data_IF_681697569049
#
_entry.id   IF_681697569049
#
_cell.length_a   1.000
_cell.length_b   1.000
_cell.length_c   1.000
_cell.angle_alpha   90.00
_cell.angle_beta   90.00
_cell.angle_gamma   90.00
#
_symmetry.space_group_name_H-M   'P 1'
#
loop_
_entity.id
_entity.type
_entity.pdbx_description
1 polymer ?
#
# COMPACT_ATOMS: atom_id res chain seq x y z
N UNK A 1 5.94 82.69 2.54
CA UNK A 1 7.06 81.94 4.03
C UNK A 1 6.96 80.74 3.99
N UNK A 2 7.54 79.90 2.76
CA UNK A 2 8.68 78.87 3.70
C UNK A 2 8.38 78.09 4.73
N UNK A 3 8.14 76.94 5.27
CA UNK A 3 9.40 75.70 4.15
C UNK A 3 8.45 74.58 4.12
N UNK A 4 8.54 73.99 3.23
CA UNK A 4 9.70 72.90 3.01
C UNK A 4 9.81 71.43 3.88
N UNK A 5 9.61 70.17 3.97
CA UNK A 5 9.49 69.06 2.67
C UNK A 5 9.21 68.12 3.03
N UNK A 6 8.26 66.77 2.28
CA UNK A 6 8.94 65.60 1.77
C UNK A 6 7.99 65.01 0.96
N UNK A 7 8.48 64.80 -0.37
CA UNK A 7 7.72 63.91 -0.52
C UNK A 7 7.83 62.51 -0.37
N UNK A 8 6.72 61.56 -0.39
CA UNK A 8 7.05 59.98 -1.12
C UNK A 8 5.92 60.07 -1.37
N UNK A 9 5.57 59.55 -3.00
CA UNK A 9 4.46 58.17 -3.79
C UNK A 9 4.55 57.18 -3.28
N UNK A 10 3.69 56.32 -2.97
CA UNK A 10 4.02 54.60 -3.57
C UNK A 10 2.38 54.17 -3.46
N UNK A 11 2.26 53.73 -4.74
CA UNK A 11 0.76 53.08 -5.06
C UNK A 11 1.33 51.86 -4.45
N UNK A 12 -0.11 50.85 -4.11
CA UNK A 12 -0.51 49.70 -3.82
C UNK A 12 -1.74 49.35 -4.55
N UNK A 13 -1.99 48.59 -5.57
CA UNK A 13 -1.38 47.69 -5.82
C UNK A 13 -2.05 46.59 -5.64
N UNK A 14 -3.30 45.88 -6.35
CA UNK A 14 -3.71 45.37 -6.35
C UNK A 14 -3.84 43.84 -6.19
N UNK A 15 -3.35 43.09 -5.58
CA UNK A 15 -2.53 41.27 -5.03
C UNK A 15 -4.12 40.85 -5.74
N UNK A 16 -3.40 40.51 -6.79
CA UNK A 16 -4.12 39.13 -7.24
C UNK A 16 -3.70 37.39 -6.72
N UNK A 17 -4.09 37.14 -6.16
CA UNK A 17 -3.74 35.93 -5.26
C UNK A 17 -4.04 35.00 -6.13
N UNK A 18 -2.59 34.61 -7.28
CA UNK A 18 -2.62 33.22 -8.12
C UNK A 18 -2.00 32.60 -6.74
N UNK A 19 -2.83 31.12 -6.80
CA UNK A 19 -2.67 29.82 -5.97
C UNK A 19 -1.86 29.13 -7.23
N UNK A 20 -0.61 29.68 -7.42
CA UNK A 20 0.81 28.73 -7.54
C UNK A 20 0.54 28.10 -6.69
N UNK A 21 -0.19 26.68 -7.55
CA UNK A 21 0.27 25.07 -7.05
C UNK A 21 1.97 24.80 -7.09
N UNK A 22 2.47 25.04 -5.92
CA UNK A 22 3.64 24.34 -6.25
C UNK A 22 3.67 23.35 -6.45
N UNK A 23 4.50 22.78 -7.72
CA UNK A 23 4.91 21.20 -7.79
C UNK A 23 5.80 20.94 -6.51
N UNK A 24 5.26 20.36 -5.50
CA UNK A 24 5.68 19.70 -4.67
C UNK A 24 5.97 18.51 -5.14
N UNK A 25 7.67 18.09 -5.93
CA UNK A 25 7.95 16.86 -6.28
C UNK A 25 8.10 15.49 -4.80
N UNK A 26 7.08 14.94 -5.45
CA UNK A 26 6.34 13.73 -4.54
C UNK A 26 7.86 12.64 -4.24
N UNK A 27 8.32 12.36 -3.00
CA UNK A 27 9.58 11.55 -3.21
C UNK A 27 9.34 10.35 -3.82
N UNK A 28 10.65 9.54 -4.03
CA UNK A 28 10.71 8.21 -4.90
C UNK A 28 10.49 7.02 -4.84
N UNK A 29 9.20 6.97 -4.02
CA UNK A 29 8.83 5.98 -3.60
C UNK A 29 7.21 6.00 -3.34
N UNK A 30 6.42 6.33 -4.49
CA UNK A 30 4.69 6.73 -4.04
C UNK A 30 4.29 5.65 -2.76
N UNK A 31 3.71 5.90 -2.20
CA UNK A 31 3.16 5.02 -0.88
C UNK A 31 1.46 4.99 -1.00
N UNK A 32 1.68 3.87 -1.84
CA UNK A 32 0.63 3.62 -3.14
C UNK A 32 -0.89 2.79 -2.65
N UNK A 33 -1.93 3.10 -2.42
CA UNK A 33 -3.16 2.45 -1.80
C UNK A 33 -3.93 2.22 -2.62
N UNK A 34 -4.07 1.22 -3.25
CA UNK A 34 -4.79 0.77 -4.44
C UNK A 34 -5.83 -0.05 -4.89
N UNK A 35 -6.88 -0.01 -5.29
CA UNK A 35 -8.20 0.11 -5.46
C UNK A 35 -8.50 -0.77 -6.73
N UNK A 36 -9.07 -1.62 -7.12
CA UNK A 36 -9.15 -2.48 -8.11
C UNK A 36 -11.06 -2.44 -8.11
N UNK A 37 -11.53 -1.58 -9.29
CA UNK A 37 -12.93 -1.81 -9.56
C UNK A 37 -13.28 -3.01 -9.96
N UNK A 38 -14.61 -4.01 -9.54
CA UNK A 38 -15.09 -4.76 -9.87
C UNK A 38 -15.40 -4.45 -11.68
N UNK A 39 -15.49 -5.79 -12.67
CA UNK A 39 -16.27 -5.72 -14.25
C UNK A 39 -17.80 -5.13 -13.65
N UNK A 40 -18.80 -5.33 -12.58
CA UNK A 40 -20.01 -4.92 -12.40
C UNK A 40 -19.78 -3.96 -12.56
N UNK A 41 -18.51 -2.92 -11.90
CA UNK A 41 -18.78 -1.30 -11.53
C UNK A 41 -18.10 -0.84 -13.10
N UNK A 42 -18.75 -1.38 -14.43
CA UNK A 42 -18.25 -0.63 -15.57
C UNK A 42 -18.94 0.50 -15.93
N UNK A 43 -19.69 0.79 -15.80
CA UNK A 43 -21.33 2.04 -15.73
C UNK A 43 -20.41 3.21 -15.05
N UNK A 44 -20.00 2.80 -13.91
CA UNK A 44 -19.55 3.74 -12.54
C UNK A 44 -18.14 4.72 -13.26
N UNK A 45 -17.28 3.56 -13.61
CA UNK A 45 -15.74 3.84 -13.92
C UNK A 45 -15.76 5.17 -15.41
N UNK A 46 -16.57 5.10 -15.92
CA UNK A 46 -17.39 6.42 -16.48
C UNK A 46 -17.62 7.70 -15.91
N UNK A 47 -17.77 7.59 -14.44
CA UNK A 47 -18.63 9.02 -13.90
C UNK A 47 -17.62 9.26 -13.33
N UNK A 48 -17.23 10.58 -13.22
CA UNK A 48 -16.44 11.57 -12.69
C UNK A 48 -16.77 11.04 -10.90
N UNK A 49 -17.82 11.02 -10.53
CA UNK A 49 -18.01 10.88 -9.02
C UNK A 49 -17.46 9.78 -8.22
N UNK A 50 -17.62 8.54 -8.99
CA UNK A 50 -16.60 7.06 -8.55
C UNK A 50 -15.41 7.74 -8.19
N UNK A 51 -14.46 8.37 -9.03
CA UNK A 51 -13.02 8.38 -8.92
C UNK A 51 -12.60 9.14 -7.26
N UNK A 52 -13.80 10.50 -7.40
CA UNK A 52 -13.38 11.15 -6.17
C UNK A 52 -13.94 10.47 -4.85
N UNK A 53 -14.56 9.48 -5.02
CA UNK A 53 -15.78 9.12 -3.58
C UNK A 53 -13.63 8.06 -3.27
N UNK A 54 -13.86 7.27 -4.73
CA UNK A 54 -12.27 6.60 -3.99
C UNK A 54 -11.11 6.90 -3.43
N UNK A 55 -10.90 8.23 -3.93
CA UNK A 55 -9.87 9.37 -3.33
C UNK A 55 -10.17 9.79 -1.83
N UNK A 56 -11.83 9.87 -2.03
CA UNK A 56 -12.16 10.26 -0.13
C UNK A 56 -12.20 9.49 0.60
N UNK A 57 -12.00 7.90 0.46
CA UNK A 57 -12.09 6.69 1.28
C UNK A 57 -10.59 7.10 1.81
N UNK A 58 -9.50 7.54 0.77
CA UNK A 58 -7.97 7.58 1.27
C UNK A 58 -7.16 6.94 0.66
N UNK A 59 -7.78 6.00 -0.69
CA UNK A 59 -7.28 5.08 -1.85
C UNK A 59 -6.40 6.31 -2.15
N UNK A 60 -5.50 6.39 -2.99
CA UNK A 60 -4.44 7.47 -4.17
C UNK A 60 -3.79 6.66 -5.54
N UNK A 61 -4.48 5.26 -5.25
CA UNK A 61 -4.42 4.74 -7.05
C UNK A 61 -5.65 4.14 -6.99
N UNK A 62 -5.63 3.91 -8.95
CA UNK A 62 -7.15 3.17 -9.24
C UNK A 62 -6.22 2.04 -10.30
N UNK A 63 -6.67 0.74 -9.93
CA UNK A 63 -5.84 -0.54 -10.90
C UNK A 63 -7.10 -0.88 -12.06
N UNK A 64 -6.69 -0.46 -13.15
CA UNK A 64 -7.69 -0.79 -14.24
C UNK A 64 -7.25 -2.39 -15.09
N UNK A 65 -8.30 -2.83 -15.25
CA UNK A 65 -7.85 -4.28 -16.10
C UNK A 65 -8.48 -4.39 -17.24
N UNK A 66 -7.10 -4.72 -18.19
CA UNK A 66 -7.71 -4.36 -19.81
C UNK A 66 -8.39 -5.86 -20.07
N UNK A 67 -8.64 -6.53 -19.62
CA UNK A 67 -9.67 -7.75 -19.79
C UNK A 67 -10.95 -7.53 -19.59
N UNK A 68 -10.95 -6.35 -18.62
CA UNK A 68 -12.28 -6.38 -18.41
C UNK A 68 -12.93 -4.60 -18.98
N UNK A 69 -12.53 -3.70 -19.58
CA UNK A 69 -13.01 -2.86 -19.56
C UNK A 69 -12.40 -2.62 -21.66
N UNK A 70 -13.25 -2.10 -22.11
CA UNK A 70 -12.82 -1.55 -23.86
C UNK A 70 -11.34 -0.50 -23.68
N UNK A 71 -10.56 -0.41 -24.32
CA UNK A 71 -9.90 0.63 -24.52
C UNK A 71 -10.65 2.18 -24.36
N UNK A 72 -11.54 2.74 -25.22
CA UNK A 72 -12.35 3.81 -24.86
C UNK A 72 -12.40 4.16 -23.32
N UNK A 73 -12.99 2.91 -22.80
CA UNK A 73 -13.63 3.10 -21.00
C UNK A 73 -12.42 3.28 -20.30
N UNK A 74 -10.91 2.79 -20.85
CA UNK A 74 -9.85 2.62 -20.07
C UNK A 74 -8.97 4.03 -20.11
N UNK A 75 -9.18 4.52 -21.26
CA UNK A 75 -8.48 5.93 -21.66
C UNK A 75 -9.33 6.86 -21.34
N UNK A 76 -10.68 7.07 -21.26
CA UNK A 76 -11.68 8.01 -20.20
C UNK A 76 -11.66 7.92 -18.66
N UNK A 77 -11.39 6.33 -18.11
CA UNK A 77 -10.97 5.89 -16.92
C UNK A 77 -9.96 7.00 -16.42
N UNK A 78 -8.69 6.85 -17.53
CA UNK A 78 -7.78 7.47 -16.70
C UNK A 78 -7.48 8.82 -16.74
N UNK A 79 -8.27 9.89 -17.74
CA UNK A 79 -8.33 11.09 -17.39
C UNK A 79 -9.15 11.27 -16.35
N UNK A 80 -10.11 10.72 -16.19
CA UNK A 80 -11.21 10.93 -14.57
C UNK A 80 -10.71 10.79 -13.48
N UNK A 81 -9.51 9.97 -13.34
CA UNK A 81 -8.94 9.22 -12.36
C UNK A 81 -7.63 10.42 -12.07
N UNK A 82 -6.84 10.68 -12.78
CA UNK A 82 -6.14 11.89 -12.60
C UNK A 82 -6.84 13.17 -12.41
N UNK A 83 -7.93 13.63 -13.18
CA UNK A 83 -8.80 14.80 -12.40
C UNK A 83 -9.39 14.24 -10.63
N UNK A 84 -9.15 13.10 -10.16
CA UNK A 84 -9.47 12.97 -9.06
C UNK A 84 -8.25 12.80 -8.06
N UNK A 85 -7.40 13.04 -8.59
CA UNK A 85 -5.49 13.09 -8.17
C UNK A 85 -5.08 11.42 -7.76
N UNK A 86 -5.66 10.97 -8.71
CA UNK A 86 -5.27 9.11 -8.29
C UNK A 86 -4.07 8.66 -8.88
N UNK A 87 -3.41 8.21 -8.56
CA UNK A 87 -2.49 7.47 -9.58
C UNK A 87 -3.20 6.06 -10.60
N UNK A 88 -2.68 5.94 -11.71
CA UNK A 88 -3.15 5.05 -11.99
C UNK A 88 -2.51 3.65 -12.84
N UNK A 89 -2.95 2.54 -12.77
CA UNK A 89 -2.10 1.24 -13.05
C UNK A 89 -2.90 0.42 -13.62
N UNK A 90 -2.42 0.10 -14.96
CA UNK A 90 -2.97 -0.84 -15.85
C UNK A 90 -2.79 -2.21 -15.63
N UNK A 91 -3.71 -2.83 -15.78
CA UNK A 91 -2.93 -4.77 -15.66
C UNK A 91 -3.56 -4.82 -16.76
N UNK A 92 -2.71 -5.40 -17.97
CA UNK A 92 -2.10 -5.67 -19.26
C UNK A 92 -2.09 -7.82 -19.28
N UNK A 93 -2.20 -8.22 -20.52
CA UNK A 93 -1.95 -9.66 -20.79
C UNK A 93 -0.67 -9.42 -21.35
N UNK A 94 -0.11 -10.72 -21.08
CA UNK A 94 1.01 -11.13 -22.02
C UNK A 94 0.90 -11.13 -23.16
N UNK A 95 1.18 -10.09 -24.13
CA UNK A 95 1.00 -10.55 -25.94
C UNK A 95 1.93 -10.04 -26.66
N UNK A 96 2.06 -10.62 -27.58
CA UNK A 96 3.37 -10.09 -28.67
C UNK A 96 3.20 -8.39 -29.17
N UNK A 97 2.57 -7.78 -28.65
CA UNK A 97 2.24 -5.92 -28.54
C UNK A 97 2.37 -5.45 -27.38
N UNK A 98 2.68 -5.74 -26.79
CA UNK A 98 2.69 -5.80 -24.92
C UNK A 98 3.65 -4.34 -25.14
N UNK A 99 4.96 -4.11 -25.61
CA UNK A 99 5.85 -2.95 -25.99
C UNK A 99 5.12 -2.27 -26.35
N UNK A 100 4.17 -2.36 -27.12
CA UNK A 100 3.41 -0.95 -27.73
C UNK A 100 2.08 -0.31 -27.19
N UNK A 101 1.66 -1.43 -26.26
CA UNK A 101 0.97 -1.25 -25.27
C UNK A 101 1.04 -0.44 -24.30
N UNK A 102 2.28 -0.82 -24.16
CA UNK A 102 3.33 -0.14 -22.51
C UNK A 102 3.58 1.74 -22.98
N UNK A 103 4.20 1.34 -24.23
CA UNK A 103 4.62 2.67 -24.24
C UNK A 103 3.24 3.67 -24.95
N UNK A 104 2.13 3.30 -25.59
CA UNK A 104 0.82 3.97 -25.56
C UNK A 104 0.05 4.18 -24.27
N UNK A 105 0.43 3.76 -23.37
CA UNK A 105 -0.55 3.71 -22.00
C UNK A 105 0.56 4.31 -21.27
N UNK A 106 1.47 4.40 -21.24
CA UNK A 106 2.66 5.45 -20.19
C UNK A 106 2.59 6.78 -20.96
N UNK A 107 2.99 6.74 -22.35
CA UNK A 107 3.39 7.93 -23.04
C UNK A 107 2.25 8.73 -23.23
N UNK A 108 0.98 8.08 -24.00
CA UNK A 108 0.08 9.04 -24.52
C UNK A 108 -1.07 9.13 -23.78
N UNK A 109 -1.35 8.07 -22.74
CA UNK A 109 -2.44 8.21 -21.49
C UNK A 109 -1.76 8.69 -20.11
N UNK A 110 -0.55 8.74 -19.58
CA UNK A 110 0.47 9.65 -18.64
C UNK A 110 -0.01 8.06 -17.76
N UNK A 111 -0.12 6.27 -17.82
CA UNK A 111 -0.35 5.90 -16.56
C UNK A 111 0.98 5.50 -15.99
N UNK A 112 0.79 5.38 -14.60
CA UNK A 112 1.66 5.63 -14.16
C UNK A 112 2.50 3.88 -13.80
N UNK A 113 1.83 3.06 -13.84
CA UNK A 113 2.27 1.49 -13.81
C UNK A 113 1.31 0.63 -14.85
N UNK A 114 1.97 -0.25 -14.74
CA UNK A 114 1.92 -1.49 -15.74
C UNK A 114 2.01 -2.51 -14.39
N UNK A 115 0.96 -3.54 -14.36
CA UNK A 115 0.75 -4.46 -13.67
C UNK A 115 0.75 -5.38 -15.34
N UNK A 116 1.73 -7.05 -14.76
CA UNK A 116 1.67 -8.20 -16.07
C UNK A 116 1.03 -9.03 -15.32
N UNK A 117 -0.20 -9.54 -15.82
CA UNK A 117 -1.23 -10.61 -15.36
C UNK A 117 -0.55 -11.58 -15.20
N UNK A 118 0.83 -11.88 -15.65
CA UNK A 118 1.28 -13.29 -15.90
C UNK A 118 2.87 -13.17 -16.23
N UNK A 119 4.08 -13.29 -14.79
CA UNK A 119 5.06 -12.92 -15.47
C UNK A 119 6.01 -14.71 -15.82
N UNK A 120 4.87 -15.76 -15.52
CA UNK A 120 5.49 -17.43 -15.11
C UNK A 120 6.32 -17.86 -16.42
N UNK A 121 6.48 -17.11 -17.15
CA UNK A 121 6.90 -17.43 -18.56
C UNK A 121 8.03 -16.56 -19.29
N UNK A 122 7.80 -15.39 -18.34
CA UNK A 122 8.43 -14.49 -19.24
C UNK A 122 10.19 -14.60 -18.83
N UNK A 123 11.15 -14.66 -19.93
CA UNK A 123 12.19 -14.89 -19.50
C UNK A 123 12.78 -13.43 -18.94
N UNK A 124 14.77 -13.56 -18.66
CA UNK A 124 15.20 -12.57 -17.99
C UNK A 124 15.40 -11.19 -18.84
N UNK A 125 15.56 -11.29 -20.50
CA UNK A 125 15.94 -10.37 -21.36
C UNK A 125 14.50 -9.93 -21.18
N UNK A 126 13.53 -10.36 -21.59
CA UNK A 126 12.24 -10.10 -21.84
C UNK A 126 12.29 -8.64 -20.60
N UNK A 127 11.91 -9.55 -19.47
CA UNK A 127 11.82 -8.34 -18.14
C UNK A 127 13.02 -7.26 -18.01
N UNK A 128 14.08 -7.58 -18.58
CA UNK A 128 14.83 -6.62 -18.39
C UNK A 128 14.62 -5.42 -19.90
N UNK A 129 13.88 -6.02 -20.79
CA UNK A 129 13.69 -4.80 -21.98
C UNK A 129 12.42 -4.08 -21.70
N UNK A 130 10.93 -4.67 -20.71
CA UNK A 130 9.95 -4.69 -20.16
C UNK A 130 10.06 -3.07 -19.58
N UNK A 131 10.89 -3.49 -18.38
CA UNK A 131 11.32 -2.78 -17.42
C UNK A 131 12.46 -1.27 -18.19
N UNK A 132 12.96 -1.83 -19.07
CA UNK A 132 13.82 0.05 -19.21
C UNK A 132 12.73 0.78 -19.99
N UNK A 133 11.54 -0.22 -21.08
CA UNK A 133 10.61 0.58 -21.56
C UNK A 133 9.86 1.41 -21.15
N UNK A 134 9.06 0.98 -19.60
CA UNK A 134 8.45 1.94 -18.96
C UNK A 134 9.41 2.89 -18.09
N UNK A 135 10.57 2.19 -17.64
CA UNK A 135 11.54 3.43 -17.13
C UNK A 135 11.90 4.62 -17.78
N UNK A 136 12.01 4.42 -19.28
CA UNK A 136 12.41 5.36 -20.31
C UNK A 136 11.08 6.11 -20.70
N UNK A 137 9.78 5.46 -20.48
CA UNK A 137 8.84 6.04 -20.83
C UNK A 137 9.05 7.70 -19.78
N UNK A 138 8.50 7.11 -18.44
CA UNK A 138 8.35 7.49 -17.37
C UNK A 138 9.30 8.69 -17.46
N UNK A 139 10.97 8.23 -17.61
CA UNK A 139 11.59 9.69 -17.45
C UNK A 139 11.21 10.58 -18.75
N UNK A 140 11.29 10.75 -19.75
CA UNK A 140 10.81 11.27 -20.51
C UNK A 140 9.46 11.70 -20.42
N UNK A 141 8.28 11.25 -19.60
CA UNK A 141 6.91 12.05 -19.03
C UNK A 141 7.82 12.98 -17.86
N UNK A 142 8.71 12.85 -16.90
CA UNK A 142 9.23 13.87 -16.36
C UNK A 142 9.90 14.61 -16.57
N UNK A 143 10.81 14.36 -17.72
CA UNK A 143 11.80 15.46 -18.53
C UNK A 143 10.73 16.56 -19.41
N UNK A 144 9.44 16.33 -19.64
CA UNK A 144 8.98 17.09 -20.14
C UNK A 144 7.49 17.52 -19.24
N UNK A 145 7.86 17.60 -17.82
CA UNK A 145 6.72 17.46 -16.53
C UNK A 145 5.72 17.92 -17.12
N UNK A 146 5.13 16.51 -17.66
CA UNK A 146 4.12 15.94 -17.81
C UNK A 146 3.61 15.67 -15.77
N UNK A 147 2.20 16.21 -15.68
CA UNK A 147 1.65 15.78 -14.10
C UNK A 147 1.30 14.53 -13.58
N UNK A 148 1.21 13.25 -14.27
CA UNK A 148 1.00 12.07 -14.41
C UNK A 148 1.63 11.58 -15.20
N UNK A 149 1.94 9.71 -14.98
CA UNK A 149 2.71 9.01 -16.33
C UNK A 149 4.08 8.64 -15.64
N UNK A 150 4.89 9.52 -14.68
CA UNK A 150 6.29 9.86 -14.42
C UNK A 150 6.76 8.84 -13.42
N UNK A 151 5.79 7.75 -12.84
CA UNK A 151 6.49 6.70 -11.68
C UNK A 151 6.68 5.68 -12.55
N UNK A 152 6.13 5.00 -13.34
CA UNK A 152 6.68 4.15 -14.34
C UNK A 152 7.16 2.58 -13.58
N UNK A 153 6.32 2.27 -12.60
CA UNK A 153 6.02 1.19 -12.35
C UNK A 153 5.36 -0.23 -13.10
N UNK A 154 6.81 -1.43 -13.09
CA UNK A 154 6.22 -2.68 -13.87
C UNK A 154 6.19 -3.29 -12.75
N UNK A 155 4.88 -4.31 -12.33
CA UNK A 155 4.54 -4.72 -11.18
C UNK A 155 4.28 -6.12 -12.03
N UNK A 156 4.83 -7.35 -11.45
CA UNK A 156 4.53 -8.45 -11.84
C UNK A 156 3.34 -9.47 -10.92
N UNK A 157 2.76 -9.99 -11.81
CA UNK A 157 1.51 -11.21 -11.74
C UNK A 157 1.99 -12.49 -11.37
N UNK A 158 2.48 -13.55 -10.56
CA UNK A 158 2.80 -14.74 -10.61
C UNK A 158 1.73 -15.40 -10.26
N UNK A 159 1.17 -16.95 -11.34
CA UNK A 159 0.00 -17.90 -10.77
C UNK A 159 0.60 -19.04 -10.71
N UNK A 160 1.75 -19.20 -9.81
CA UNK A 160 2.32 -20.02 -9.56
C UNK A 160 1.75 -20.46 -7.74
N UNK A 161 1.43 -21.82 -7.72
CA UNK A 161 0.89 -22.05 -6.48
C UNK A 161 1.82 -22.86 -5.25
N UNK A 162 3.26 -22.81 -5.88
CA UNK A 162 3.99 -23.08 -5.00
C UNK A 162 5.15 -22.52 -4.81
N UNK A 163 5.87 -22.73 -3.66
CA UNK A 163 6.49 -21.42 -2.60
C UNK A 163 7.90 -21.04 -3.74
N UNK A 164 7.86 -22.56 -4.40
CA UNK A 164 9.50 -22.65 -4.86
C UNK A 164 9.01 -21.61 -6.20
N UNK A 165 8.53 -22.24 -6.99
CA UNK A 165 8.29 -21.58 -8.45
C UNK A 165 7.92 -20.18 -8.26
N UNK A 166 7.02 -19.92 -7.00
CA UNK A 166 6.26 -18.66 -7.28
C UNK A 166 7.94 -17.17 -7.23
N UNK A 167 8.44 -17.85 -6.61
CA UNK A 167 10.17 -17.58 -5.90
C UNK A 167 10.84 -17.23 -6.74
N UNK A 168 10.89 -18.32 -7.87
CA UNK A 168 11.74 -18.09 -9.10
C UNK A 168 10.70 -17.60 -9.92
N UNK A 169 9.45 -17.42 -10.40
CA UNK A 169 9.03 -16.85 -11.31
C UNK A 169 8.86 -15.27 -10.58
N UNK A 170 9.14 -14.96 -9.86
CA UNK A 170 9.16 -13.53 -9.36
C UNK A 170 10.55 -12.68 -9.05
N UNK A 171 11.21 -13.31 -7.75
CA UNK A 171 12.49 -12.87 -7.48
C UNK A 171 13.79 -13.65 -8.31
N UNK A 172 13.31 -14.19 -8.88
CA UNK A 172 14.77 -15.43 -9.05
C UNK A 172 14.79 -16.33 -7.80
N UNK A 173 15.52 -17.45 -8.47
CA UNK A 173 16.34 -18.26 -6.98
C UNK A 173 17.07 -17.15 -6.17
N UNK A 174 16.96 -17.32 -4.87
CA UNK A 174 17.92 -16.40 -3.76
C UNK A 174 17.51 -14.96 -4.27
N UNK A 175 16.68 -14.87 -4.57
CA UNK A 175 16.22 -13.13 -4.86
C UNK A 175 17.08 -12.43 -5.29
N UNK A 176 17.70 -13.36 -6.74
CA UNK A 176 18.96 -12.66 -7.55
C UNK A 176 17.96 -12.09 -8.91
N UNK A 177 17.36 -12.36 -9.39
CA UNK A 177 16.57 -11.48 -10.61
C UNK A 177 16.55 -9.76 -10.11
N UNK A 178 16.73 -8.95 -10.69
CA UNK A 178 17.55 -7.70 -10.63
C UNK A 178 15.81 -6.99 -11.50
N UNK A 179 15.80 -7.59 -12.48
CA UNK A 179 14.94 -7.43 -13.43
C UNK A 179 13.66 -7.75 -13.02
N UNK A 180 12.59 -6.45 -12.99
CA UNK A 180 11.49 -6.43 -12.19
C UNK A 180 11.54 -7.22 -10.47
N UNK A 181 11.33 -6.21 -9.53
CA UNK A 181 11.17 -6.42 -8.26
C UNK A 181 10.26 -5.80 -7.35
N UNK A 182 9.01 -5.76 -8.37
CA UNK A 182 7.69 -5.33 -7.45
C UNK A 182 6.40 -6.48 -8.00
N UNK A 183 5.94 -7.54 -7.04
CA UNK A 183 4.63 -8.33 -7.38
C UNK A 183 4.21 -8.40 -6.74
N UNK A 184 2.74 -8.61 -7.15
CA UNK A 184 1.61 -9.24 -6.25
C UNK A 184 1.79 -10.12 -5.86
N UNK A 185 1.94 -10.45 -4.11
CA UNK A 185 2.02 -11.42 -3.48
C UNK A 185 0.98 -12.82 -3.62
N UNK A 186 0.29 -13.31 -4.50
CA UNK A 186 -0.74 -13.65 -4.65
C UNK A 186 -1.08 -15.23 -3.44
N UNK A 187 0.90 -15.60 -3.38
CA UNK A 187 0.50 -16.82 -2.54
C UNK A 187 0.81 -16.60 -1.17
N UNK A 188 1.11 -15.39 -1.23
CA UNK A 188 0.69 -15.01 0.40
C UNK A 188 -0.51 -14.81 1.27
N UNK A 189 -1.46 -14.03 -0.15
CA UNK A 189 -2.90 -13.93 0.15
C UNK A 189 -3.58 -15.17 0.39
N UNK A 190 -3.05 -16.22 0.28
CA UNK A 190 -3.50 -17.95 0.48
C UNK A 190 -3.52 -18.29 1.81
N UNK A 191 -1.76 -17.58 2.26
CA UNK A 191 -2.02 -17.80 3.64
C UNK A 191 -2.62 -16.97 4.24
N UNK A 192 -2.76 -15.70 3.64
CA UNK A 192 -3.77 -14.91 4.52
C UNK A 192 -5.05 -15.11 4.74
N UNK A 193 -5.74 -15.66 3.94
CA UNK A 193 -7.02 -16.77 3.66
C UNK A 193 -7.37 -18.30 4.71
N UNK A 194 -6.15 -18.51 4.18
CA UNK A 194 -5.79 -19.66 5.93
C UNK A 194 -5.82 -18.97 7.31
N UNK A 195 -5.06 -18.10 7.14
CA UNK A 195 -5.74 -17.10 8.89
C UNK A 195 -6.53 -17.06 9.10
N UNK A 196 -7.66 -16.33 8.07
CA UNK A 196 -9.27 -16.22 8.57
C UNK A 196 -9.57 -17.21 8.37
N UNK A 197 -9.48 -18.72 8.29
CA UNK A 197 -10.16 -19.93 8.30
C UNK A 197 -10.24 -20.99 9.01
N UNK A 198 -8.58 -21.15 9.81
CA UNK A 198 -7.79 -21.99 10.78
C UNK A 198 -8.51 -21.21 12.19
N UNK A 199 -9.29 -22.77 13.05
CA UNK A 199 -9.36 -22.04 14.51
C UNK A 199 -8.23 -21.97 14.83
N UNK A 200 -7.45 -21.03 16.01
CA UNK A 200 -6.70 -20.44 16.92
C UNK A 200 -5.29 -21.02 16.14
N UNK A 201 -4.95 -20.47 14.95
CA UNK A 201 -3.54 -20.49 14.34
C UNK A 201 -3.43 -19.28 13.49
N UNK A 202 -4.08 -18.85 13.83
CA UNK A 202 -3.96 -16.90 13.07
C UNK A 202 -2.83 -16.59 13.04
N UNK A 203 -2.05 -16.26 14.25
CA UNK A 203 -0.79 -15.83 14.96
C UNK A 203 0.60 -16.49 14.17
N UNK A 204 0.55 -18.07 14.00
CA UNK A 204 1.53 -19.13 13.08
C UNK A 204 1.11 -18.94 11.99
N UNK A 205 0.48 -18.79 11.17
CA UNK A 205 0.06 -18.56 9.82
C UNK A 205 1.20 -17.57 9.67
N UNK A 206 0.44 -16.00 10.23
CA UNK A 206 1.17 -14.88 10.05
C UNK A 206 2.65 -14.88 10.31
N UNK A 207 3.45 -15.57 10.91
CA UNK A 207 4.45 -15.62 11.52
C UNK A 207 4.99 -16.51 10.16
N UNK A 208 4.44 -17.24 9.79
CA UNK A 208 5.09 -18.25 8.51
C UNK A 208 5.05 -17.26 7.37
N UNK A 209 3.70 -16.37 6.72
CA UNK A 209 3.84 -15.37 5.89
C UNK A 209 4.86 -14.14 5.86
N UNK A 210 5.32 -14.08 7.40
CA UNK A 210 6.95 -13.07 7.50
C UNK A 210 7.95 -13.87 7.14
N UNK A 211 7.60 -15.11 7.41
CA UNK A 211 9.48 -15.13 7.39
C UNK A 211 9.43 -15.85 6.27
N UNK A 212 8.63 -16.62 5.23
CA UNK A 212 8.72 -16.66 3.74
C UNK A 212 8.91 -15.04 3.04
N UNK A 213 8.62 -14.07 3.52
CA UNK A 213 9.10 -12.69 2.65
C UNK A 213 10.48 -12.63 2.80
N UNK A 214 11.50 -13.25 3.73
CA UNK A 214 12.88 -13.38 4.25
C UNK A 214 13.24 -14.06 2.52
N UNK A 215 12.83 -15.19 1.99
CA UNK A 215 13.38 -16.06 0.69
C UNK A 215 13.16 -14.99 -0.63
N UNK A 216 12.47 -13.54 -0.74
CA UNK A 216 12.49 -12.49 -1.70
C UNK A 216 13.84 -12.04 -1.90
N UNK A 217 14.34 -11.91 -0.82
CA UNK A 217 16.08 -11.36 -1.23
C UNK A 217 15.16 -9.43 -0.55
N UNK A 218 16.67 -8.18 -0.16
CA UNK A 218 16.44 -7.67 0.32
C UNK A 218 16.12 -6.66 -0.46
N UNK A 219 15.73 -6.36 -2.16
CA UNK A 219 15.71 -5.75 -2.99
C UNK A 219 14.01 -6.15 -3.94
N UNK A 220 13.42 -6.95 -3.16
CA UNK A 220 12.02 -7.32 -3.60
C UNK A 220 11.01 -6.81 -2.62
N UNK A 221 10.10 -6.54 -3.86
CA UNK A 221 8.71 -5.90 -3.33
C UNK A 221 7.56 -6.33 -3.76
N UNK A 222 7.31 -6.97 -2.31
CA UNK A 222 5.71 -8.05 -2.46
C UNK A 222 4.58 -7.34 -1.93
N UNK A 223 3.97 -6.72 -3.04
CA UNK A 223 2.55 -5.99 -2.77
C UNK A 223 1.74 -7.40 -1.87
N UNK A 224 1.09 -6.89 -0.74
CA UNK A 224 0.51 -8.03 -0.05
C UNK A 224 -1.02 -7.46 -0.51
N UNK A 225 -1.65 -8.40 -0.69
CA UNK A 225 -3.16 -8.27 -1.65
C UNK A 225 -3.86 -8.98 -0.30
N UNK A 226 -5.10 -8.16 -0.21
CA UNK A 226 -6.04 -8.71 0.80
C UNK A 226 -7.23 -9.73 0.25
N UNK A 227 -7.06 -10.77 1.12
CA UNK A 227 -8.13 -11.80 1.10
C UNK A 227 -9.45 -11.23 0.60
N UNK A 228 -10.38 -11.77 -0.53
CA UNK A 228 -11.60 -11.35 -0.44
C UNK A 228 -12.65 -11.71 0.50
N UNK A 229 -12.14 -13.13 1.05
CA UNK A 229 -12.96 -13.67 1.97
C UNK A 229 -12.93 -12.97 3.54
N UNK A 230 -12.56 -11.69 3.67
CA UNK A 230 -12.08 -10.72 4.58
C UNK A 230 -13.58 -10.52 4.64
N UNK A 231 -14.48 -9.82 4.10
CA UNK A 231 -15.60 -9.79 4.36
C UNK A 231 -17.11 -10.64 4.67
N UNK A 232 -16.31 -11.83 4.88
CA UNK A 232 -16.92 -12.63 5.44
C UNK A 232 -17.40 -12.45 7.44
N UNK A 233 -16.95 -11.18 7.62
CA UNK A 233 -16.98 -10.51 8.92
C UNK A 233 -17.07 -11.46 10.27
N UNK A 234 -15.60 -12.48 9.82
CA UNK A 234 -15.51 -13.31 11.03
C UNK A 234 -14.61 -12.25 12.82
N UNK A 235 -14.79 -12.87 13.64
CA UNK A 235 -13.84 -12.32 14.79
C UNK A 235 -12.43 -12.06 14.75
N UNK A 236 -11.92 -12.21 13.27
CA UNK A 236 -10.73 -12.24 12.76
C UNK A 236 -10.32 -11.97 11.61
N UNK A 237 -11.74 -11.28 10.66
CA UNK A 237 -11.67 -9.97 9.44
C UNK A 237 -11.04 -8.86 9.92
N UNK A 238 -11.71 -7.71 11.17
CA UNK A 238 -10.97 -6.69 12.08
C UNK A 238 -9.24 -6.87 11.96
N UNK A 239 -9.01 -8.10 12.71
CA UNK A 239 -7.66 -7.52 12.87
C UNK A 239 -6.38 -8.09 12.07
N UNK A 240 -7.25 -9.08 11.23
CA UNK A 240 -6.69 -9.10 9.78
C UNK A 240 -6.65 -7.89 8.91
N UNK A 241 -7.33 -7.24 8.45
CA UNK A 241 -7.46 -6.09 7.70
C UNK A 241 -6.44 -5.12 7.98
N UNK A 242 -6.17 -4.97 9.58
CA UNK A 242 -5.41 -3.96 10.50
C UNK A 242 -3.84 -4.00 10.51
N UNK A 243 -3.57 -5.68 9.93
CA UNK A 243 -2.20 -6.10 10.25
C UNK A 243 -2.05 -5.69 8.90
N UNK A 244 -2.50 -6.28 7.42
CA UNK A 244 -2.42 -6.68 6.35
C UNK A 244 -2.31 -4.63 5.81
N UNK A 245 -3.00 -4.04 6.39
CA UNK A 245 -3.36 -2.39 6.09
C UNK A 245 -1.52 -1.77 6.85
N UNK A 246 -0.78 -2.63 7.89
CA UNK A 246 -0.32 -1.51 8.81
C UNK A 246 1.40 -2.55 9.00
N UNK A 247 0.99 -3.11 7.47
CA UNK A 247 2.11 -4.19 6.73
C UNK A 247 3.45 -3.16 6.33
N UNK A 248 4.82 -2.66 6.76
CA UNK A 248 5.77 -2.01 6.63
C UNK A 248 5.97 -1.84 4.88
N UNK A 249 5.35 -1.71 4.27
CA UNK A 249 5.92 -2.17 2.97
C UNK A 249 5.09 -0.51 1.81
N UNK A 250 5.51 -0.47 0.77
CA UNK A 250 5.30 1.20 -0.04
C UNK A 250 3.91 0.61 -0.83
N UNK A 251 3.07 -0.41 -0.84
CA UNK A 251 2.28 -0.87 -1.42
C UNK A 251 0.95 -1.79 -0.61
N UNK A 252 -0.31 -0.96 -0.60
CA UNK A 252 -1.43 -2.02 0.20
C UNK A 252 -2.34 -1.97 -0.95
N UNK A 253 -2.81 -3.17 -1.62
CA UNK A 253 -3.66 -3.68 -2.48
C UNK A 253 -4.71 -4.24 -1.67
N UNK A 254 -5.71 -3.73 -1.77
CA UNK A 254 -7.27 -4.00 -1.56
C UNK A 254 -8.03 -5.11 -2.26
N UNK A 255 -7.55 -5.54 -3.40
CA UNK A 255 -8.10 -6.12 -4.69
C UNK A 255 -9.92 -5.57 -4.81
N UNK A 256 -10.47 -6.34 -5.30
CA UNK A 256 -11.71 -6.15 -5.85
C UNK A 256 -12.61 -5.32 -4.21
N UNK A 257 -12.24 -5.14 -3.03
CA UNK A 257 -12.80 -5.29 -2.04
C UNK A 257 -13.09 -3.22 -1.87
N UNK A 258 -14.41 -3.02 -2.27
CA UNK A 258 -14.69 -1.81 -1.87
C UNK A 258 -15.64 -1.72 -0.47
N UNK A 259 -15.36 -0.14 0.47
CA UNK A 259 -16.28 0.15 1.78
C UNK A 259 -17.87 -0.23 1.41
N UNK A 260 -18.17 0.08 0.49
CA UNK A 260 -19.25 -0.20 0.61
C UNK A 260 -20.00 -1.44 0.27
N UNK A 261 -18.82 -2.57 0.02
CA UNK A 261 -19.40 -3.77 -0.25
C UNK A 261 -20.11 -4.90 1.52
N UNK A 262 -19.42 -4.02 2.33
CA UNK A 262 -19.59 -4.30 3.56
C UNK A 262 -19.12 -3.55 5.16
N UNK A 263 -19.47 -3.76 6.05
CA UNK A 263 -20.05 -2.84 7.18
C UNK A 263 -18.50 -2.88 7.61
N UNK A 264 -17.69 -3.78 7.58
CA UNK A 264 -16.36 -3.70 8.55
C UNK A 264 -15.15 -3.32 7.65
N UNK A 265 -15.83 -3.40 6.00
CA UNK A 265 -14.87 -2.31 5.60
C UNK A 265 -15.11 -0.74 5.11
N UNK A 266 -16.16 -0.83 5.24
CA UNK A 266 -16.38 1.04 5.69
C UNK A 266 -15.81 1.32 6.86
N UNK A 267 -16.13 0.76 8.17
CA UNK A 267 -15.80 1.32 9.37
C UNK A 267 -14.14 1.26 9.86
N UNK A 268 -13.65 0.19 8.91
CA UNK A 268 -12.17 0.22 9.23
C UNK A 268 -10.90 0.55 8.17
N UNK A 269 -11.46 0.25 6.85
CA UNK A 269 -10.83 0.77 5.37
C UNK A 269 -10.19 2.38 5.71
N UNK A 270 -11.19 3.36 5.63
CA UNK A 270 -10.88 4.34 5.70
C UNK A 270 -9.67 4.82 7.08
N UNK A 271 -10.15 4.54 7.47
CA UNK A 271 -9.34 4.58 9.11
C UNK A 271 -7.46 4.75 8.98
N UNK A 272 -7.45 2.77 7.87
CA UNK A 272 -6.20 1.77 7.79
C UNK A 272 -5.75 3.23 7.02
N UNK A 273 -6.10 3.15 6.12
CA UNK A 273 -5.55 4.03 5.28
C UNK A 273 -4.95 5.54 5.50
N UNK A 274 -5.55 6.42 6.10
CA UNK A 274 -5.40 7.59 6.60
C UNK A 274 -3.99 7.15 7.40
N UNK A 275 -4.01 6.99 8.55
CA UNK A 275 -3.01 6.39 9.73
C UNK A 275 -1.95 5.80 8.54
N UNK A 276 -2.00 4.66 7.74
CA UNK A 276 -0.95 4.37 6.64
C UNK A 276 -0.61 5.80 5.74
N UNK A 277 -1.38 6.49 5.04
CA UNK A 277 -0.73 7.71 4.32
C UNK A 277 0.54 8.57 5.20
N UNK A 278 -0.09 8.92 7.27
CA UNK A 278 0.52 9.72 7.88
C UNK A 278 1.83 9.45 8.80
N UNK A 279 2.19 7.95 8.51
CA UNK A 279 3.21 6.91 9.00
C UNK A 279 3.96 6.39 8.38
N UNK A 280 5.25 7.27 8.38
CA UNK A 280 6.97 6.82 7.61
C UNK A 280 6.77 4.97 7.74
N UNK A 281 6.85 4.41 9.03
CA UNK A 281 7.36 3.23 9.67
C UNK A 281 5.92 2.38 8.69
N UNK A 282 5.03 2.77 8.26
CA UNK A 282 4.18 1.81 7.59
C UNK A 282 4.83 1.40 6.30
N UNK A 283 5.38 2.80 5.58
CA UNK A 283 5.78 2.32 4.09
C UNK A 283 7.22 1.45 4.12
N UNK A 284 7.68 1.56 4.29
CA UNK A 284 9.66 0.80 5.02
C UNK A 284 9.98 0.53 6.20
N UNK A 285 9.89 0.96 7.41
CA UNK A 285 10.17 -0.14 8.41
C UNK A 285 10.74 -1.23 8.37
N UNK A 286 11.96 -1.71 9.06
CA UNK A 286 12.06 -3.39 9.49
C UNK A 286 11.07 -3.54 10.47
N UNK A 287 10.57 -4.79 10.44
CA UNK A 287 9.51 -5.70 11.36
C UNK A 287 10.41 -6.51 12.25
N UNK A 288 10.10 -7.02 13.72
CA UNK A 288 10.54 -7.74 14.19
C UNK A 288 9.69 -8.03 15.29
N UNK A 289 9.45 -9.48 15.27
CA UNK A 289 8.35 -10.37 16.03
C UNK A 289 8.64 -9.82 17.54
N UNK A 290 8.18 -9.93 18.12
CA UNK A 290 7.95 -9.34 19.18
C UNK A 290 7.46 -10.91 20.09
N UNK A 291 6.17 -11.52 19.87
CA UNK A 291 5.91 -12.81 20.54
C UNK A 291 4.35 -12.92 20.06
N UNK A 292 4.02 -13.96 20.25
CA UNK A 292 2.69 -14.50 20.07
C UNK A 292 2.12 -15.38 20.99
N UNK A 293 0.87 -15.70 20.77
CA UNK A 293 -0.34 -16.82 21.83
C UNK A 293 -0.64 -17.65 20.58
N UNK A 294 -1.47 -18.36 21.46
CA UNK A 294 -2.11 -19.12 20.27
C UNK A 294 -3.37 -18.20 19.51
N UNK A 295 -3.76 -17.04 19.75
CA UNK A 295 -4.70 -15.73 19.75
C UNK A 295 -4.08 -14.43 19.38
N UNK A 296 -3.06 -13.93 20.01
CA UNK A 296 -2.10 -12.93 19.79
C UNK A 296 -1.39 -13.17 18.99
N UNK A 297 -1.15 -12.19 18.51
CA UNK A 297 0.15 -11.91 17.63
C UNK A 297 0.46 -10.55 17.79
N UNK A 298 1.92 -9.79 18.08
CA UNK A 298 2.20 -8.80 17.96
C UNK A 298 3.60 -8.45 17.81
N UNK A 299 3.68 -7.40 16.98
CA UNK A 299 5.35 -7.43 16.42
C UNK A 299 5.88 -5.26 16.69
N UNK A 300 7.10 -5.46 16.35
CA UNK A 300 7.28 -4.05 16.10
C UNK A 300 8.07 -3.58 15.07
N UNK A 301 7.54 -2.47 14.78
CA UNK A 301 7.86 -1.64 13.22
C UNK A 301 9.70 -0.78 13.37
N UNK A 302 10.56 -0.90 13.03
CA UNK A 302 11.29 0.36 13.72
C UNK A 302 12.06 0.64 12.49
N UNK A 303 12.55 2.30 12.54
CA UNK A 303 13.72 2.82 11.74
C UNK A 303 14.27 3.84 12.37
N UNK A 304 15.24 3.89 12.26
CA UNK A 304 16.38 4.38 13.71
C UNK A 304 16.10 4.27 14.76
N UNK A 305 15.34 5.50 15.54
CA UNK A 305 15.00 5.78 16.76
C UNK A 305 12.91 6.02 17.32
N UNK A 306 12.78 5.47 15.46
CA UNK A 306 11.09 5.40 15.57
C UNK A 306 10.77 4.11 16.14
N UNK A 307 9.86 4.05 16.59
CA UNK A 307 9.29 2.32 16.62
C UNK A 307 7.62 2.82 17.12
N UNK A 308 6.79 1.45 16.37
CA UNK A 308 5.52 1.27 16.44
C UNK A 308 5.69 0.04 16.73
N UNK A 309 4.57 -0.51 18.18
CA UNK A 309 4.34 -2.11 18.49
C UNK A 309 2.60 -1.76 17.96
N UNK A 310 2.51 -3.34 17.36
CA UNK A 310 1.71 -3.74 16.77
C UNK A 310 0.73 -4.97 17.65
N UNK A 311 -0.21 -5.13 18.14
CA UNK A 311 -0.79 -6.35 18.62
C UNK A 311 -1.91 -6.59 18.21
N UNK A 312 -2.60 -7.66 17.99
CA UNK A 312 -4.00 -7.89 17.16
C UNK A 312 -3.67 -9.48 17.89
N UNK A 313 -5.58 -9.38 17.94
CA UNK A 313 -5.80 -10.20 19.14
C UNK A 313 -6.88 -11.18 17.91
N UNK A 314 -6.91 -12.46 17.62
CA UNK A 314 -7.37 -12.89 16.88
C UNK A 314 -8.52 -14.01 17.28
N UNK A 315 -8.50 -14.34 18.85
CA UNK A 315 -9.52 -14.91 19.67
C UNK A 315 -10.92 -14.08 20.17
N UNK A 316 -11.56 -14.76 20.41
CA UNK A 316 -13.01 -13.77 21.09
C UNK A 316 -12.82 -13.35 22.38
N UNK A 317 -11.98 -13.38 23.28
CA UNK A 317 -12.08 -13.12 24.11
C UNK A 317 -11.08 -12.22 24.78
N UNK A 318 -11.64 -10.92 25.91
CA UNK A 318 -10.18 -10.24 26.45
C UNK A 318 -9.05 -10.58 26.94
N UNK A 319 -7.64 -10.13 26.25
CA UNK A 319 -6.48 -11.05 27.02
C UNK A 319 -5.52 -9.79 27.55
N UNK A 320 -4.53 -9.66 28.17
CA UNK A 320 -3.92 -8.74 28.65
C UNK A 320 -2.40 -10.12 27.95
N UNK A 321 -1.55 -8.88 26.87
CA UNK A 321 -0.64 -9.22 26.20
C UNK A 321 0.97 -8.38 27.53
N UNK A 322 1.30 -9.71 27.90
CA UNK A 322 2.54 -8.58 28.92
C UNK A 322 3.92 -8.91 27.96
N UNK A 323 4.40 -7.99 27.21
CA UNK A 323 5.82 -7.41 26.83
C UNK A 323 6.55 -7.88 27.43
N UNK A 324 7.50 -8.54 28.12
CA UNK A 324 8.60 -8.48 28.86
C UNK A 324 9.93 -8.13 27.86
N UNK A 325 10.81 -7.68 28.66
CA UNK A 325 12.40 -6.70 28.52
C UNK A 325 12.89 -7.65 27.82
N UNK A 326 12.60 -9.12 28.03
CA UNK A 326 13.76 -10.76 27.18
C UNK A 326 14.37 -9.89 26.15
N UNK A 327 14.06 -9.11 25.13
CA UNK A 327 14.57 -8.65 23.62
C UNK A 327 15.16 -7.08 23.73
N UNK A 328 15.13 -6.35 24.65
CA UNK A 328 15.49 -4.86 24.93
C UNK A 328 14.68 -4.15 23.29
N UNK A 329 13.88 -4.92 22.91
CA UNK A 329 13.70 -4.47 21.40
C UNK A 329 12.75 -3.35 21.60
N UNK A 330 11.57 -3.48 22.53
CA UNK A 330 11.02 -2.08 22.36
C UNK A 330 11.85 -1.10 24.04
N UNK A 331 12.63 0.21 22.94
CA UNK A 331 13.03 0.75 24.44
C UNK A 331 12.28 2.01 24.89
N UNK A 332 11.25 2.31 24.24
CA UNK A 332 10.26 3.61 25.02
C UNK A 332 9.97 3.10 26.91
N UNK A 333 9.30 4.00 27.36
CA UNK A 333 8.77 4.46 28.75
C UNK A 333 7.55 4.09 28.68
N UNK A 334 6.78 4.78 27.50
CA UNK A 334 5.12 4.54 27.41
C UNK A 334 5.02 3.82 26.15
N UNK A 335 4.17 3.50 25.66
CA UNK A 335 3.26 3.56 24.99
C UNK A 335 1.89 4.32 24.45
N UNK A 336 1.95 4.86 23.62
CA UNK A 336 0.76 5.57 23.10
C UNK A 336 0.20 5.26 21.95
N UNK A 337 -1.01 4.84 21.79
CA UNK A 337 -2.27 3.86 21.31
C UNK A 337 -2.56 5.58 20.14
N UNK A 338 -2.92 4.60 18.79
CA UNK A 338 -2.43 5.27 17.76
C UNK A 338 -3.97 6.06 17.10
N UNK A 339 -4.53 5.48 17.66
CA UNK A 339 -5.85 5.08 17.76
C UNK A 339 -6.91 6.24 18.61
N UNK A 340 -6.59 5.92 20.03
CA UNK A 340 -7.00 6.82 20.80
C UNK A 340 -6.37 7.67 21.61
N UNK A 341 -5.22 7.69 21.61
CA UNK A 341 -4.21 8.30 22.28
C UNK A 341 -4.31 8.16 24.09
N UNK A 342 -4.42 7.01 24.11
CA UNK A 342 -4.40 6.04 25.32
C UNK A 342 -2.74 5.95 25.93
N UNK A 343 -2.40 6.17 26.67
CA UNK A 343 -1.10 5.89 27.18
C UNK A 343 -0.96 5.01 28.23
N UNK A 344 -0.16 3.86 27.88
CA UNK A 344 0.32 2.72 28.25
C UNK A 344 1.71 2.82 29.35
N UNK A 345 2.13 2.80 30.32
CA UNK A 345 3.24 2.62 30.85
C UNK A 345 4.10 1.92 31.04
N UNK A 346 5.30 1.92 30.88
CA UNK A 346 6.55 0.45 31.82
C UNK A 346 5.93 0.11 32.80
N UNK A 347 5.82 -0.95 33.20
CA UNK A 347 5.84 -1.95 34.69
C UNK A 347 6.52 -2.47 35.01
N UNK A 348 7.55 -2.67 35.97
CA UNK A 348 8.27 -3.85 36.43
C UNK A 348 9.17 -3.91 34.89
N UNK A 349 9.93 -3.39 34.45
CA UNK A 349 10.32 -3.56 32.95
C UNK A 349 9.25 -4.05 31.70
N UNK A 350 7.91 -4.28 32.21
CA UNK A 350 7.48 -4.55 30.44
C UNK A 350 6.21 -3.49 30.44
N UNK A 351 5.62 -3.69 29.44
CA UNK A 351 4.21 -3.11 28.92
C UNK A 351 3.29 -4.24 29.39
N UNK A 352 2.12 -4.01 29.85
CA UNK A 352 0.48 -4.85 30.21
C UNK A 352 -0.49 -3.78 29.43
N UNK A 353 -0.43 -4.97 28.21
CA UNK A 353 -1.23 -4.41 26.99
C UNK A 353 -2.55 -5.04 27.35
N UNK A 354 -4.00 -4.08 27.65
CA UNK A 354 -4.91 -5.06 26.99
C UNK A 354 -5.55 -4.95 26.13
N UNK A 355 -5.75 -5.91 25.46
CA UNK A 355 -6.95 -5.82 24.25
C UNK A 355 -7.98 -6.99 24.19
N UNK A 356 -8.99 -6.65 23.20
CA UNK A 356 -10.16 -7.44 23.36
C UNK A 356 -10.06 -8.36 22.36
N UNK A 357 -10.91 -9.05 22.17
CA UNK A 357 -11.01 -10.47 21.41
C UNK A 357 -11.38 -9.49 19.85
N UNK A 358 -10.93 -10.10 18.77
CA UNK A 358 -11.03 -9.70 17.49
C UNK A 358 -10.52 -7.73 17.12
N UNK A 359 -9.72 -7.72 18.30
CA UNK A 359 -9.54 -6.14 18.03
C UNK A 359 -7.96 -6.20 17.87
N UNK A 360 -7.29 -4.56 17.33
CA UNK A 360 -6.22 -4.37 16.88
C UNK A 360 -5.71 -2.87 17.51
N UNK A 361 -4.05 -2.71 17.78
CA UNK A 361 -3.51 -1.93 18.69
C UNK A 361 -2.17 -1.77 17.84
N UNK A 362 -2.29 -0.17 17.97
CA UNK A 362 -0.85 0.44 17.34
C UNK A 362 -0.49 0.97 18.26
N UNK A 363 0.89 1.12 18.74
CA UNK A 363 1.52 2.34 19.48
C UNK A 363 3.06 2.54 18.92
N UNK A 364 2.79 4.29 19.28
CA UNK A 364 3.98 4.58 19.20
C UNK A 364 4.97 4.44 20.73
N UNK A 365 6.11 3.83 20.40
CA UNK A 365 6.77 3.80 21.42
C UNK A 365 8.07 5.00 21.90
N UNK A 366 7.68 5.61 22.68
CA UNK A 366 7.96 6.64 23.31
C UNK A 366 8.89 6.80 24.91
#
# INVERSE_FOLDING_TARGET
MHKKRKLLSLLLGTLLLSTLTSCNRAPKTLNLTIYQPLPSLQAFVQQETFFTEIATIGFNTIMLNSTQFSREQLEQAVALAHQANLFVIIELPYTPSLTQQIHHWVRNHQVDGIILDSTDNINDAERKELQTLIKQSATLNQKEKQAWGTAGYLIGRSHQTSWEFFTEATFGHNGRRKEMQIFLNTLGQQSLEQALITQNESPQILIHFHNLRSLYGERAQAITTTPPSIIANTPKSAPLLWFIGTLPQPFHYTGMLHPQDDRLLQQELPTILKIRQQEPLLQRAKLMLLGHSTTIYSDVLYQGNQQMVRVFNFGDDHSILNLAVVSNVVRGKRLIDVMTGEEIPRINRGFRIPIDGGASRLFYVR
#
